data_IF_876185597821
#
_entry.id   IF_876185597821
#
_cell.length_a   1.000
_cell.length_b   1.000
_cell.length_c   1.000
_cell.angle_alpha   90.00
_cell.angle_beta   90.00
_cell.angle_gamma   90.00
#
_symmetry.space_group_name_H-M   'P 1'
#
loop_
_entity.id
_entity.type
_entity.pdbx_description
1 polymer ?
#
# COMPACT_ATOMS: atom_id res chain seq x y z
N UNK A 1 27.55 37.16 35.46
CA UNK A 1 26.72 37.34 34.98
C UNK A 1 26.41 36.84 32.97
N UNK A 2 28.08 37.01 32.50
CA UNK A 2 28.30 36.73 31.28
C UNK A 2 28.46 35.23 30.80
N UNK A 3 28.78 34.64 32.14
CA UNK A 3 28.44 33.28 31.55
C UNK A 3 27.27 32.70 31.79
N UNK A 4 26.40 32.93 32.74
CA UNK A 4 25.01 32.52 33.01
C UNK A 4 24.32 32.84 31.59
N UNK A 5 24.77 34.02 31.07
CA UNK A 5 23.53 34.18 29.59
C UNK A 5 23.94 33.90 28.18
N UNK A 6 25.70 33.36 28.76
CA UNK A 6 26.23 32.02 27.35
C UNK A 6 25.72 31.30 27.64
N UNK A 7 25.65 30.46 28.83
CA UNK A 7 24.63 28.98 29.10
C UNK A 7 23.05 29.12 28.73
N UNK A 8 22.40 30.30 29.20
CA UNK A 8 21.40 30.25 28.31
C UNK A 8 21.28 30.61 26.80
N UNK A 9 21.91 31.37 26.33
CA UNK A 9 21.97 31.71 25.16
C UNK A 9 22.46 30.13 24.25
N UNK A 10 23.41 29.16 24.62
CA UNK A 10 23.46 27.72 24.30
C UNK A 10 23.00 26.79 24.50
N UNK A 11 21.66 27.07 25.84
CA UNK A 11 20.67 25.85 25.82
C UNK A 11 18.91 26.32 24.58
N UNK A 12 19.18 27.66 24.51
CA UNK A 12 18.08 28.28 23.19
C UNK A 12 18.45 27.51 22.00
N UNK A 13 19.72 27.57 21.75
CA UNK A 13 19.84 27.47 20.36
C UNK A 13 19.85 26.16 20.21
N UNK A 14 20.38 25.01 20.93
CA UNK A 14 19.83 23.37 21.33
C UNK A 14 18.64 23.11 21.33
N UNK A 15 17.58 23.58 21.88
CA UNK A 15 16.60 23.41 21.90
C UNK A 15 16.04 23.98 20.39
N UNK A 16 16.10 24.85 19.38
CA UNK A 16 15.97 25.35 18.58
C UNK A 16 16.53 24.31 17.22
N UNK A 17 17.83 24.05 17.44
CA UNK A 17 18.32 23.17 16.26
C UNK A 17 17.89 21.43 16.65
N UNK A 18 17.31 21.05 17.94
CA UNK A 18 16.30 19.74 17.78
C UNK A 18 15.01 19.95 17.54
N UNK A 19 14.16 20.80 17.90
CA UNK A 19 12.74 21.26 17.15
C UNK A 19 12.80 21.09 15.34
N UNK A 20 13.96 21.66 15.12
CA UNK A 20 14.43 21.68 13.57
C UNK A 20 14.67 20.70 12.69
N UNK A 21 15.55 19.77 13.60
CA UNK A 21 15.61 18.14 13.55
C UNK A 21 14.50 17.28 13.50
N UNK A 22 13.40 17.40 14.70
CA UNK A 22 12.48 16.87 14.71
C UNK A 22 11.40 16.99 13.77
N UNK A 23 10.88 18.25 13.09
CA UNK A 23 10.22 18.55 12.13
C UNK A 23 10.75 18.16 10.81
N UNK A 24 11.98 17.87 10.77
CA UNK A 24 12.79 17.60 9.54
C UNK A 24 12.55 16.38 9.39
N UNK A 25 12.27 15.31 10.76
CA UNK A 25 12.17 13.70 10.83
C UNK A 25 10.73 13.65 10.19
N UNK A 26 10.04 14.29 11.64
CA UNK A 26 8.52 14.23 11.49
C UNK A 26 8.06 14.37 10.12
N UNK A 27 8.45 15.50 9.18
CA UNK A 27 7.50 15.84 8.13
C UNK A 27 7.86 15.39 6.53
N UNK A 28 9.37 14.76 6.69
CA UNK A 28 10.17 14.56 5.47
C UNK A 28 10.81 12.66 6.16
N UNK A 29 11.75 12.46 6.59
CA UNK A 29 12.95 11.21 6.88
C UNK A 29 11.72 9.94 6.99
N UNK A 30 10.84 10.01 7.93
CA UNK A 30 10.08 9.08 8.78
C UNK A 30 9.02 8.85 6.93
N UNK A 31 8.62 9.20 6.60
CA UNK A 31 7.78 9.25 5.72
C UNK A 31 8.80 8.32 4.24
N UNK A 32 9.86 8.78 4.48
CA UNK A 32 10.75 8.27 3.01
C UNK A 32 10.20 6.71 2.53
N UNK A 33 10.10 6.62 1.18
CA UNK A 33 9.98 5.02 0.82
C UNK A 33 11.68 4.72 1.05
N UNK A 34 11.47 3.50 1.49
CA UNK A 34 12.63 2.64 1.32
C UNK A 34 13.08 2.28 0.17
N UNK A 35 14.67 1.55 0.38
CA UNK A 35 15.22 1.53 -1.18
C UNK A 35 14.84 -0.43 -0.97
N UNK A 36 14.53 -1.32 -1.76
CA UNK A 36 14.48 -2.89 -1.39
C UNK A 36 15.62 -3.10 -2.09
N UNK A 37 16.66 -4.15 -1.62
CA UNK A 37 18.14 -4.29 -1.62
C UNK A 37 18.00 -6.06 -1.73
N UNK A 38 17.30 -6.68 -0.73
CA UNK A 38 16.87 -8.15 -0.56
C UNK A 38 15.65 -8.55 -0.86
N UNK A 39 15.71 -9.52 -1.59
CA UNK A 39 14.32 -10.34 -2.12
C UNK A 39 13.86 -9.78 -3.49
N UNK A 40 14.61 -8.77 -4.04
CA UNK A 40 13.99 -8.44 -5.07
C UNK A 40 13.30 -8.76 -6.10
N UNK A 41 14.15 -10.26 -6.42
CA UNK A 41 13.95 -11.06 -7.67
C UNK A 41 12.00 -12.30 -6.75
N UNK A 42 12.26 -12.57 -5.83
CA UNK A 42 11.23 -12.81 -4.98
C UNK A 42 9.98 -11.88 -5.38
N UNK A 43 10.17 -10.77 -4.72
CA UNK A 43 9.10 -9.77 -4.26
C UNK A 43 8.58 -9.28 -5.78
N UNK A 44 9.05 -9.11 -6.87
CA UNK A 44 8.85 -9.00 -8.27
C UNK A 44 8.04 -10.08 -8.87
N UNK A 45 8.33 -11.55 -8.76
CA UNK A 45 7.56 -12.36 -9.24
C UNK A 45 6.20 -12.77 -8.24
N UNK A 46 6.61 -12.86 -6.91
CA UNK A 46 5.49 -12.93 -6.39
C UNK A 46 4.03 -11.49 -6.53
N UNK A 47 4.36 -10.84 -6.73
CA UNK A 47 3.79 -9.30 -7.28
C UNK A 47 3.10 -9.37 -8.61
N UNK A 48 4.11 -10.17 -9.29
CA UNK A 48 3.59 -10.30 -11.26
C UNK A 48 2.60 -11.23 -11.05
N UNK A 49 2.45 -12.78 -10.01
CA UNK A 49 1.93 -13.49 -10.07
C UNK A 49 0.18 -13.19 -9.40
N UNK A 50 0.77 -12.32 -8.66
CA UNK A 50 -1.00 -11.90 -7.71
C UNK A 50 -1.50 -11.68 -8.76
N UNK A 51 -3.33 -11.74 -8.16
CA UNK A 51 -4.55 -11.11 -9.06
C UNK A 51 -4.42 -9.77 -8.88
N UNK A 52 -3.50 -9.24 -9.08
CA UNK A 52 -3.79 -7.90 -9.64
C UNK A 52 -4.87 -7.43 -10.38
N UNK A 53 -5.45 -6.12 -10.70
CA UNK A 53 -5.92 -5.34 -11.27
C UNK A 53 -5.58 -4.24 -11.51
N UNK A 54 -5.80 -3.87 -13.29
CA UNK A 54 -5.29 -2.30 -13.59
C UNK A 54 -5.77 -1.63 -14.37
N UNK A 55 -5.65 -0.67 -15.07
CA UNK A 55 -6.41 0.16 -15.91
C UNK A 55 -5.73 -0.25 -17.28
N UNK A 56 -5.34 -0.94 -16.98
CA UNK A 56 -4.20 -1.40 -18.19
C UNK A 56 -3.14 -0.19 -19.07
N UNK A 57 -2.67 0.52 -18.32
CA UNK A 57 -1.89 1.73 -18.74
C UNK A 57 -0.72 1.51 -19.21
N UNK A 58 0.48 2.08 -20.07
CA UNK A 58 1.71 1.46 -20.78
C UNK A 58 2.73 2.01 -20.06
N UNK A 59 2.57 2.76 -19.00
CA UNK A 59 3.97 3.59 -17.89
C UNK A 59 4.44 2.91 -17.31
N UNK A 60 4.78 3.15 -16.16
CA UNK A 60 5.73 2.13 -15.24
C UNK A 60 4.45 1.90 -14.41
N UNK A 61 5.05 0.61 -13.99
CA UNK A 61 4.10 -0.04 -12.65
C UNK A 61 4.20 0.65 -11.76
N UNK A 62 3.12 0.28 -10.91
CA UNK A 62 2.99 0.59 -9.39
C UNK A 62 2.16 -0.98 -8.62
N UNK A 63 2.27 -1.67 -7.67
CA UNK A 63 1.34 -2.50 -7.03
C UNK A 63 1.56 -1.55 -5.95
N UNK A 64 0.05 -2.13 -6.20
CA UNK A 64 -1.21 -1.14 -4.58
C UNK A 64 -1.58 -2.27 -3.77
N UNK A 65 -1.28 -2.39 -2.27
CA UNK A 65 -1.52 -3.90 -2.00
C UNK A 65 -2.65 -3.20 -0.70
N UNK A 66 -3.94 -3.76 -0.72
CA UNK A 66 -4.97 -2.92 -0.25
C UNK A 66 -6.14 -4.03 0.44
N UNK A 67 -6.80 -3.56 1.57
CA UNK A 67 -8.48 -4.49 1.67
C UNK A 67 -9.46 -3.14 1.64
N UNK A 68 -10.47 -4.01 1.94
CA UNK A 68 -11.86 -3.06 1.58
C UNK A 68 -12.10 -1.63 2.90
N UNK A 69 -11.74 -2.30 4.26
CA UNK A 69 -12.17 -1.52 5.55
C UNK A 69 -11.29 -1.03 5.93
N UNK A 70 -10.30 0.03 4.80
CA UNK A 70 -8.90 0.40 5.32
C UNK A 70 -8.92 2.31 4.92
N UNK A 71 -8.74 2.71 5.91
CA UNK A 71 -9.29 4.04 5.58
C UNK A 71 -8.05 4.73 4.54
N UNK A 72 -6.98 4.09 5.10
CA UNK A 72 -5.55 4.82 4.47
C UNK A 72 -5.91 3.88 3.05
N UNK A 73 -6.14 2.92 2.80
CA UNK A 73 -6.10 2.62 1.25
C UNK A 73 -7.21 3.55 0.49
N UNK A 74 -8.30 3.90 1.27
CA UNK A 74 -9.26 4.33 0.70
C UNK A 74 -9.04 5.88 0.29
N UNK A 75 -8.20 6.89 0.93
CA UNK A 75 -7.85 7.61 0.91
C UNK A 75 -6.54 7.64 0.06
N UNK A 76 -5.82 6.95 -0.27
CA UNK A 76 -4.63 6.63 -0.68
C UNK A 76 -5.05 6.77 -2.47
N UNK A 77 -6.54 5.63 -3.02
CA UNK A 77 -7.04 5.00 -4.06
C UNK A 77 -7.82 6.58 -4.49
N UNK A 78 -8.33 7.57 -3.37
CA UNK A 78 -9.02 8.67 -3.95
C UNK A 78 -7.76 9.82 -3.86
N UNK A 79 -6.90 10.28 -3.53
CA UNK A 79 -6.36 11.02 -3.33
C UNK A 79 -5.00 10.74 -4.99
N UNK A 80 -4.58 9.95 -4.91
CA UNK A 80 -3.30 9.09 -5.71
C UNK A 80 -3.20 9.21 -7.25
N UNK A 81 -4.38 7.82 -7.39
CA UNK A 81 -4.79 7.03 -8.67
C UNK A 81 -5.15 7.90 -9.23
N UNK A 82 -6.09 8.84 -9.59
CA UNK A 82 -6.19 9.68 -10.25
C UNK A 82 -4.75 10.79 -11.14
N UNK A 83 -4.22 10.95 -10.04
CA UNK A 83 -2.71 11.52 -10.45
C UNK A 83 -1.40 10.72 -11.74
N UNK A 84 -1.65 9.30 -10.61
CA UNK A 84 -1.02 8.36 -11.24
C UNK A 84 -1.37 7.61 -12.70
N UNK A 85 -2.95 7.74 -12.69
CA UNK A 85 -3.22 7.14 -14.79
C UNK A 85 -3.36 8.81 -15.64
N UNK A 86 -3.35 10.04 -14.88
CA UNK A 86 -3.40 11.14 -15.58
C UNK A 86 -1.83 11.08 -16.18
N UNK A 87 -0.78 10.60 -15.10
CA UNK A 87 1.01 10.76 -15.88
C UNK A 87 1.01 9.49 -16.57
N UNK A 88 0.09 8.40 -16.71
CA UNK A 88 0.28 7.01 -17.67
C UNK A 88 0.50 5.64 -16.93
N UNK A 89 0.83 5.67 -15.40
CA UNK A 89 1.25 4.77 -14.62
C UNK A 89 0.17 3.93 -14.42
N UNK A 90 0.73 2.43 -14.88
CA UNK A 90 -0.40 1.32 -14.71
C UNK A 90 -0.24 1.19 -13.17
N UNK A 91 -1.49 1.66 -12.38
CA UNK A 91 -1.85 0.99 -11.67
C UNK A 91 -2.33 -0.63 -10.91
N UNK A 92 -1.54 -1.44 -10.44
CA UNK A 92 -1.94 -2.90 -9.88
C UNK A 92 -2.30 -2.33 -8.65
N UNK A 93 -3.72 -2.79 -8.73
CA UNK A 93 -4.22 -2.91 -7.10
C UNK A 93 -4.10 -4.93 -6.69
N UNK A 94 -3.54 -5.53 -5.67
CA UNK A 94 -3.67 -6.49 -5.21
C UNK A 94 -4.50 -6.27 -3.30
N UNK A 95 -6.37 -6.55 -4.42
CA UNK A 95 -7.07 -6.83 -3.02
C UNK A 95 -7.06 -7.83 -2.30
N UNK A 96 -6.74 -7.57 -0.79
CA UNK A 96 -6.97 -8.97 -0.47
C UNK A 96 -7.94 -8.93 0.85
N UNK A 97 -8.34 -9.94 1.00
CA UNK A 97 -9.42 -10.83 1.66
C UNK A 97 -8.84 -11.23 3.01
N UNK A 98 -8.52 -10.31 3.97
CA UNK A 98 -7.86 -10.59 5.55
C UNK A 98 -8.60 -11.89 5.62
N UNK A 99 -7.59 -12.57 6.60
CA UNK A 99 -8.00 -13.74 7.63
C UNK A 99 -8.87 -13.09 9.03
N UNK A 100 -9.22 -14.01 9.46
CA UNK A 100 -10.36 -13.38 10.90
C UNK A 100 -8.92 -13.76 11.56
N UNK A 101 -9.34 -12.86 12.92
CA UNK A 101 -8.12 -13.16 13.91
C UNK A 101 -8.59 -13.05 15.00
N UNK A 102 -8.56 -13.61 16.32
CA UNK A 102 -8.67 -13.42 17.97
C UNK A 102 -10.13 -13.41 17.48
N UNK A 103 -10.68 -14.06 17.13
CA UNK A 103 -12.11 -14.48 16.90
C UNK A 103 -13.06 -13.27 16.31
N UNK A 104 -12.50 -12.08 15.66
CA UNK A 104 -13.07 -11.50 14.57
C UNK A 104 -12.71 -11.81 13.36
N UNK A 105 -13.62 -11.01 12.49
CA UNK A 105 -13.94 -11.28 11.09
C UNK A 105 -12.88 -10.73 10.62
N UNK A 106 -12.31 -10.83 9.91
CA UNK A 106 -11.11 -9.92 8.90
C UNK A 106 -11.87 -9.69 7.24
N UNK A 107 -12.86 -10.20 6.64
CA UNK A 107 -13.25 -9.70 5.65
C UNK A 107 -14.51 -10.50 5.76
N UNK A 108 -15.66 -9.90 5.24
CA UNK A 108 -16.93 -10.59 5.00
C UNK A 108 -16.84 -11.26 3.77
N UNK A 109 -18.30 -12.25 3.72
CA UNK A 109 -18.44 -13.06 2.40
C UNK A 109 -18.30 -12.53 1.19
N UNK A 110 -19.47 -11.34 0.69
CA UNK A 110 -19.21 -10.69 -0.04
C UNK A 110 -17.89 -9.68 -0.56
N UNK A 111 -16.99 -9.36 0.46
CA UNK A 111 -15.58 -9.13 0.42
C UNK A 111 -14.52 -10.59 -0.37
N UNK A 112 -14.77 -11.92 0.39
CA UNK A 112 -14.03 -12.52 -0.16
C UNK A 112 -14.67 -12.65 -1.51
N UNK A 113 -16.05 -13.16 -1.69
CA UNK A 113 -16.30 -13.40 -2.92
C UNK A 113 -16.12 -12.07 -4.27
N UNK A 114 -15.81 -11.18 -3.67
CA UNK A 114 -15.38 -10.13 -4.74
C UNK A 114 -13.67 -9.78 -4.84
N UNK A 115 -13.07 -10.09 -3.98
CA UNK A 115 -11.42 -10.18 -3.95
C UNK A 115 -11.23 -11.64 -4.60
N UNK A 116 -12.49 -13.07 -4.61
CA UNK A 116 -12.06 -14.42 -5.58
C UNK A 116 -12.15 -14.28 -6.47
N UNK A 117 -12.90 -13.19 -7.46
CA UNK A 117 -13.61 -12.69 -8.54
C UNK A 117 -11.97 -11.99 -9.23
N UNK A 118 -11.79 -10.84 -8.57
CA UNK A 118 -11.03 -9.93 -9.23
C UNK A 118 -9.97 -10.75 -9.47
N UNK A 119 -9.59 -11.47 -8.23
CA UNK A 119 -8.12 -12.18 -8.25
C UNK A 119 -7.80 -13.22 -9.72
N UNK A 120 -9.51 -13.49 -9.88
CA UNK A 120 -9.80 -14.50 -11.42
C UNK A 120 -9.73 -13.85 -12.83
N UNK A 121 -10.57 -13.08 -12.43
CA UNK A 121 -10.95 -12.28 -13.67
C UNK A 121 -10.27 -10.84 -14.20
N UNK A 122 -9.42 -10.49 -12.93
CA UNK A 122 -8.45 -9.05 -13.19
C UNK A 122 -9.40 -7.83 -13.90
N UNK A 123 -10.79 -7.99 -13.35
CA UNK A 123 -11.77 -7.08 -13.86
C UNK A 123 -11.73 -5.18 -12.83
N UNK A 124 -10.89 -4.63 -13.83
CA UNK A 124 -10.69 -3.37 -13.44
C UNK A 124 -12.13 -2.26 -13.19
N UNK A 125 -12.80 -2.45 -13.65
CA UNK A 125 -14.23 -1.97 -13.81
C UNK A 125 -15.14 -2.83 -12.14
N UNK A 126 -14.88 -3.81 -11.72
CA UNK A 126 -15.63 -4.14 -10.90
C UNK A 126 -14.90 -4.22 -9.71
N UNK A 127 -13.58 -3.98 -10.04
CA UNK A 127 -12.77 -2.92 -8.59
C UNK A 127 -13.33 -1.96 -8.61
N UNK A 128 -13.35 -0.74 -9.34
CA UNK A 128 -13.70 0.65 -9.39
C UNK A 128 -15.28 0.84 -8.71
N UNK A 129 -15.98 -0.17 -9.08
CA UNK A 129 -17.32 -0.30 -8.44
C UNK A 129 -17.23 -1.19 -6.72
N UNK A 130 -16.88 -1.47 -7.03
CA UNK A 130 -16.51 -2.42 -5.30
C UNK A 130 -15.80 -0.97 -4.74
N UNK A 131 -14.78 -0.29 -5.42
CA UNK A 131 -14.15 1.01 -4.21
C UNK A 131 -15.23 1.64 -4.05
N UNK A 132 -15.73 2.19 -4.67
CA UNK A 132 -16.72 3.28 -4.75
C UNK A 132 -17.99 3.16 -3.74
N UNK A 133 -18.33 1.84 -3.70
CA UNK A 133 -20.15 1.43 -2.70
C UNK A 133 -18.99 1.81 -1.34
N UNK A 134 -20.07 1.58 -0.61
CA UNK A 134 -20.09 1.52 0.79
C UNK A 134 -19.51 0.22 1.36
N UNK A 135 -19.31 0.14 2.16
CA UNK A 135 -18.83 -1.30 2.83
C UNK A 135 -19.53 -2.12 2.97
N UNK A 136 -20.66 -1.88 3.84
CA UNK A 136 -21.76 -2.20 4.59
C UNK A 136 -23.06 -2.50 3.59
N UNK A 137 -23.17 -1.57 2.93
CA UNK A 137 -23.98 -1.85 1.69
C UNK A 137 -23.40 -2.62 -0.03
N UNK A 138 -22.26 -3.31 0.37
CA UNK A 138 -21.81 -4.44 -0.92
C UNK A 138 -22.06 -6.29 -0.52
N UNK A 139 -22.92 -6.12 -1.39
CA UNK A 139 -23.06 -7.26 -1.33
C UNK A 139 -22.58 -9.06 -2.64
N UNK A 140 -22.08 -8.00 -3.04
CA UNK A 140 -21.44 -8.68 -4.51
C UNK A 140 -22.38 -9.23 -5.48
N UNK A 141 -23.11 -8.17 -5.97
CA UNK A 141 -23.98 -8.50 -6.59
C UNK A 141 -23.46 -9.39 -8.39
N UNK A 142 -24.34 -11.11 -8.88
CA UNK A 142 -23.83 -11.60 -9.53
C UNK A 142 -22.37 -12.51 -9.88
N UNK A 143 -21.77 -12.30 -8.38
CA UNK A 143 -20.34 -12.67 -8.28
C UNK A 143 -20.93 -14.17 -7.13
N UNK A 144 -20.22 -15.48 -7.73
CA UNK A 144 -19.87 -16.64 -7.31
C UNK A 144 -19.24 -16.39 -5.87
N UNK A 145 -20.04 -17.66 -5.18
CA UNK A 145 -19.24 -17.43 -3.71
C UNK A 145 -17.97 -18.13 -3.39
N UNK A 146 -16.85 -17.30 -2.97
CA UNK A 146 -15.79 -18.15 -2.60
C UNK A 146 -16.02 -19.06 -1.17
N UNK A 147 -16.95 -18.84 -0.26
CA UNK A 147 -16.96 -20.01 0.67
C UNK A 147 -17.39 -21.72 0.00
N UNK A 148 -17.11 -22.54 0.15
CA UNK A 148 -17.74 -23.57 0.05
C UNK A 148 -16.80 -23.85 -1.74
N UNK A 149 -16.70 -22.81 -2.30
CA UNK A 149 -15.88 -23.45 -3.31
C UNK A 149 -14.27 -23.41 -3.33
N UNK A 150 -13.89 -24.86 -3.38
CA UNK A 150 -12.17 -25.23 -2.99
C UNK A 150 -11.11 -24.41 -4.24
N UNK A 151 -11.74 -23.99 -5.28
CA UNK A 151 -10.52 -22.89 -6.34
C UNK A 151 -10.58 -21.45 -5.81
N UNK A 152 -11.99 -20.84 -5.72
CA UNK A 152 -12.23 -19.26 -4.87
C UNK A 152 -11.40 -19.88 -3.51
N UNK A 153 -11.88 -20.39 -2.64
CA UNK A 153 -10.98 -20.93 -1.38
C UNK A 153 -9.40 -20.51 -1.64
N UNK A 154 -9.17 -21.37 -2.40
CA UNK A 154 -7.66 -21.45 -2.96
C UNK A 154 -7.07 -20.04 -3.28
N UNK A 155 -7.64 -19.68 -3.84
CA UNK A 155 -7.30 -18.06 -4.43
C UNK A 155 -7.21 -16.70 -3.32
N UNK A 156 -8.21 -16.97 -2.30
CA UNK A 156 -7.78 -16.22 -0.67
C UNK A 156 -7.17 -16.73 -0.34
N UNK A 157 -6.52 -17.60 0.06
CA UNK A 157 -5.28 -18.06 1.05
C UNK A 157 -3.71 -17.59 -0.19
N UNK A 158 -4.15 -18.51 -1.84
CA UNK A 158 -3.05 -17.49 -2.12
C UNK A 158 -2.35 -15.88 -1.83
N UNK A 159 -4.04 -15.24 -2.00
CA UNK A 159 -3.86 -13.84 -1.81
C UNK A 159 -2.73 -13.57 -0.10
N UNK A 160 -3.67 -14.10 0.86
CA UNK A 160 -2.78 -14.20 2.44
C UNK A 160 -1.52 -14.86 2.23
N UNK A 161 -1.37 -15.56 2.08
CA UNK A 161 0.43 -16.16 1.46
C UNK A 161 0.86 -14.97 0.90
N UNK A 162 0.60 -14.61 -0.25
CA UNK A 162 1.37 -13.43 -0.74
C UNK A 162 1.92 -12.03 0.60
N UNK A 163 0.97 -11.36 1.52
CA UNK A 163 1.05 -10.76 2.52
C UNK A 163 1.95 -11.47 3.70
N UNK A 164 2.26 -12.61 3.98
CA UNK A 164 2.81 -13.59 4.91
C UNK A 164 4.25 -13.28 4.34
N UNK A 165 4.50 -13.58 2.82
CA UNK A 165 6.07 -13.31 2.21
C UNK A 165 6.35 -12.35 2.18
N UNK A 166 5.64 -11.00 1.59
CA UNK A 166 5.56 -9.74 1.64
C UNK A 166 5.92 -9.25 2.68
N UNK A 167 5.58 -9.54 3.99
CA UNK A 167 5.55 -8.86 5.27
C UNK A 167 6.95 -9.41 5.72
N UNK A 168 7.69 -10.77 5.74
CA UNK A 168 8.82 -11.27 6.07
C UNK A 168 10.05 -10.23 4.93
N UNK A 169 9.92 -10.76 3.25
CA UNK A 169 10.72 -10.13 2.69
C UNK A 169 10.90 -8.42 2.69
N UNK A 170 10.14 -7.50 3.17
CA UNK A 170 9.87 -6.39 3.50
C UNK A 170 10.62 -5.94 4.31
N UNK A 171 10.40 -6.88 5.15
CA UNK A 171 11.08 -6.41 6.72
C UNK A 171 12.59 -6.98 6.66
N UNK A 172 12.97 -6.84 6.11
CA UNK A 172 14.98 -7.34 5.65
C UNK A 172 15.28 -6.36 4.83
N UNK A 173 14.38 -5.38 4.70
CA UNK A 173 14.52 -4.20 3.59
C UNK A 173 14.16 -3.11 4.75
N UNK A 174 13.59 -3.22 6.31
CA UNK A 174 13.30 -2.40 7.27
C UNK A 174 12.28 -1.58 6.96
N UNK A 175 10.98 -2.28 5.97
CA UNK A 175 9.72 -2.00 5.92
C UNK A 175 8.72 -3.18 6.55
N UNK A 176 7.94 -2.09 7.81
CA UNK A 176 7.39 -2.47 8.55
C UNK A 176 5.62 -2.99 7.65
N UNK A 177 5.44 -4.07 7.11
CA UNK A 177 4.12 -4.30 6.22
C UNK A 177 3.28 -3.51 7.10
N UNK A 178 2.46 -2.84 5.97
CA UNK A 178 0.95 -2.27 6.81
C UNK A 178 0.15 -1.89 5.60
N UNK A 179 -1.17 -1.53 5.83
CA UNK A 179 -2.15 -0.91 4.39
C UNK A 179 -2.39 0.16 4.24
N UNK A 180 -2.08 0.85 3.21
CA UNK A 180 -1.76 0.61 1.72
C UNK A 180 -0.52 0.70 1.71
N UNK A 181 0.66 -0.78 1.10
CA UNK A 181 1.89 -0.75 0.78
C UNK A 181 1.98 -0.77 -0.78
N UNK A 182 2.84 0.42 -0.81
CA UNK A 182 3.01 0.44 -2.51
C UNK A 182 4.52 0.25 -2.88
N UNK A 183 4.56 -0.86 -4.16
CA UNK A 183 5.82 -1.08 -4.25
C UNK A 183 5.87 -0.54 -5.48
N UNK A 184 6.77 0.05 -6.67
CA UNK A 184 7.10 0.43 -7.43
C UNK A 184 8.79 0.03 -8.06
N UNK A 185 9.15 0.67 -9.48
CA UNK A 185 10.42 0.64 -9.48
C UNK A 185 10.73 2.31 -10.28
N UNK A 186 11.51 2.95 -9.76
CA UNK A 186 12.62 3.86 -10.20
C UNK A 186 12.59 3.61 -11.58
N UNK A 187 13.20 5.29 -12.64
CA UNK A 187 13.50 5.66 -14.12
C UNK A 187 14.91 4.59 -14.26
N UNK A 188 15.74 4.43 -12.90
CA UNK A 188 16.88 3.95 -12.97
C UNK A 188 16.76 2.27 -12.73
N UNK A 189 16.23 1.65 -12.24
CA UNK A 189 15.65 0.78 -11.63
C UNK A 189 15.91 0.07 -10.61
N UNK A 190 15.81 0.94 -9.49
CA UNK A 190 15.68 0.74 -8.43
C UNK A 190 13.90 0.41 -7.69
N UNK A 191 14.43 -0.49 -7.03
CA UNK A 191 12.46 -1.28 -6.42
C UNK A 191 12.25 -0.42 -4.99
N UNK A 192 11.18 0.11 -4.61
CA UNK A 192 11.10 1.14 -3.79
C UNK A 192 9.81 0.96 -3.13
N UNK A 193 9.57 0.82 -1.86
CA UNK A 193 8.55 0.82 -1.24
C UNK A 193 8.27 2.01 -0.44
N UNK A 194 6.98 2.06 -0.08
CA UNK A 194 6.73 2.51 1.17
C UNK A 194 5.15 2.30 1.84
N UNK A 195 5.10 2.33 2.94
CA UNK A 195 3.54 1.89 4.07
C UNK A 195 2.95 3.37 3.49
N UNK A 196 2.02 3.86 2.85
CA UNK A 196 1.51 4.73 2.59
C UNK A 196 0.38 4.93 3.71
N UNK A 197 0.07 4.83 4.45
CA UNK A 197 -0.51 5.00 5.94
C UNK A 197 -1.06 6.78 6.01
N UNK A 198 -0.46 7.49 5.84
CA UNK A 198 -0.35 9.02 5.96
C UNK A 198 -0.13 9.38 4.31
N UNK A 199 -0.58 10.60 4.24
CA UNK A 199 -0.66 11.56 3.18
C UNK A 199 0.93 12.01 2.94
N UNK A 200 1.51 12.23 3.76
CA UNK A 200 3.30 12.73 3.73
C UNK A 200 3.81 11.39 2.64
N UNK A 201 3.66 10.16 2.90
CA UNK A 201 4.46 9.32 1.98
C UNK A 201 4.00 9.28 0.55
N UNK A 202 2.44 9.70 0.44
CA UNK A 202 2.04 9.74 -1.26
C UNK A 202 2.78 10.52 -2.29
N UNK A 203 2.99 11.79 -1.72
CA UNK A 203 3.99 12.45 -2.30
C UNK A 203 5.17 11.97 -2.76
N UNK A 204 5.72 11.12 -2.15
CA UNK A 204 7.13 10.55 -2.93
C UNK A 204 6.84 9.54 -3.79
N UNK A 205 5.65 8.72 -3.70
CA UNK A 205 4.85 8.07 -4.51
C UNK A 205 4.55 8.81 -5.82
N UNK A 206 3.87 9.93 -6.20
CA UNK A 206 3.55 10.60 -7.34
C UNK A 206 4.85 11.19 -8.39
N UNK A 207 5.84 11.89 -7.06
CA UNK A 207 6.78 12.36 -7.99
C UNK A 207 8.16 11.39 -8.41
N UNK A 208 8.55 9.99 -7.99
CA UNK A 208 8.99 9.53 -8.02
C UNK A 208 8.59 9.00 -9.42
N UNK A 209 7.49 8.93 -9.61
CA UNK A 209 6.58 8.06 -11.11
C UNK A 209 6.13 9.16 -11.68
N UNK A 210 6.84 10.23 -11.68
CA UNK A 210 6.09 11.93 -12.50
C UNK A 210 5.16 12.08 -12.38
N UNK A 211 3.96 11.67 -11.90
CA UNK A 211 2.88 11.93 -11.70
C UNK A 211 2.73 13.38 -10.64
#
# INVERSE_FOLDING_TARGET
>A
MRRFMLILGLAAVLVVVGAILYLMWDLDWRWQPKTITQHQTEIAEALDQSGWVSPHLTGPKVYVIVYRDCDACTRFEQAVFPKLQAADVDTRVVAIARPDLNGQTGSSAAERNTVAELWTNRSWKLFQQWSLAMPAAWTAPNILPADGDAGRTAVINVGRQLVTDLTGELKDNGVKFDYPTVIWWTKDGRMRACVCTDPHGDGFVEKELGA
#
